data_IF_036825595659
#
_entry.id   IF_036825595659
#
_cell.length_a   1.000
_cell.length_b   1.000
_cell.length_c   1.000
_cell.angle_alpha   90.00
_cell.angle_beta   90.00
_cell.angle_gamma   90.00
#
_symmetry.space_group_name_H-M   'P 1'
#
loop_
_entity.id
_entity.type
_entity.pdbx_description
1 polymer ?
#
# COMPACT_ATOMS: atom_id res chain seq x y z
N UNK A 1 12.44 -39.54 0.33
CA UNK A 1 13.30 -38.08 -0.45
C UNK A 1 11.87 -37.21 -1.29
N UNK A 2 10.96 -38.15 -1.69
CA UNK A 2 9.98 -37.19 -2.25
C UNK A 2 9.08 -35.97 -1.35
N UNK A 3 8.65 -37.34 0.07
CA UNK A 3 7.49 -36.83 0.62
C UNK A 3 7.84 -35.79 1.59
N UNK A 4 9.41 -35.60 1.78
CA UNK A 4 9.65 -34.27 2.35
C UNK A 4 9.75 -32.72 1.60
N UNK A 5 9.94 -33.33 0.26
CA UNK A 5 9.84 -32.20 -0.99
C UNK A 5 8.65 -31.82 -0.73
N UNK A 6 7.14 -32.77 -1.19
CA UNK A 6 5.88 -32.54 -0.97
C UNK A 6 5.65 -31.57 0.31
N UNK A 7 6.35 -32.18 1.36
CA UNK A 7 5.80 -31.22 2.88
C UNK A 7 6.37 -29.79 3.08
N UNK A 8 7.63 -29.53 2.30
CA UNK A 8 8.30 -28.13 1.97
C UNK A 8 6.99 -27.70 1.14
N UNK A 9 6.51 -27.94 -0.17
CA UNK A 9 5.68 -27.11 -1.15
C UNK A 9 4.49 -27.09 -0.13
N UNK A 10 3.91 -27.79 0.34
CA UNK A 10 2.33 -27.73 1.11
C UNK A 10 2.71 -26.08 2.02
N UNK A 11 3.88 -26.56 2.65
CA UNK A 11 3.96 -25.40 4.12
C UNK A 11 4.72 -24.24 3.01
N UNK A 12 4.81 -24.39 2.11
CA UNK A 12 5.15 -22.94 1.45
C UNK A 12 3.94 -22.25 0.67
N UNK A 13 2.83 -23.22 0.12
CA UNK A 13 1.97 -22.90 0.11
C UNK A 13 0.86 -22.15 1.32
N UNK A 14 0.77 -22.80 2.22
CA UNK A 14 0.01 -22.49 3.54
C UNK A 14 0.88 -20.96 3.74
N UNK A 15 1.86 -20.86 3.84
CA UNK A 15 2.44 -19.79 4.30
C UNK A 15 2.46 -18.18 3.69
N UNK A 16 2.69 -19.09 2.07
CA UNK A 16 2.39 -17.82 1.18
C UNK A 16 0.57 -17.09 1.27
N UNK A 17 -0.10 -18.00 1.57
CA UNK A 17 -1.44 -17.70 1.56
C UNK A 17 -1.72 -16.62 3.36
N UNK A 18 -1.07 -17.22 4.13
CA UNK A 18 -0.73 -16.59 5.22
C UNK A 18 -0.55 -15.40 5.38
N UNK A 19 1.03 -14.97 4.53
CA UNK A 19 1.67 -13.50 4.18
C UNK A 19 0.33 -13.14 3.87
N UNK A 20 0.02 -13.21 2.63
CA UNK A 20 -0.96 -12.62 1.47
C UNK A 20 -2.19 -12.08 2.32
N UNK A 21 -2.68 -12.75 3.68
CA UNK A 21 -3.54 -12.76 3.78
C UNK A 21 -3.37 -11.30 5.54
N UNK A 22 -2.09 -11.85 5.54
CA UNK A 22 -1.58 -10.90 6.70
C UNK A 22 -1.07 -9.49 6.37
N UNK A 23 -0.51 -9.13 4.94
CA UNK A 23 -0.32 -7.92 4.23
C UNK A 23 -1.24 -7.36 4.27
N UNK A 24 -2.64 -7.83 3.78
CA UNK A 24 -4.02 -7.40 3.32
C UNK A 24 -4.45 -6.96 4.51
N UNK A 25 -4.14 -7.30 5.87
CA UNK A 25 -4.80 -6.90 6.97
C UNK A 25 -3.58 -6.00 7.41
N UNK A 26 -2.24 -6.12 7.41
CA UNK A 26 -1.64 -4.63 8.08
C UNK A 26 -2.04 -3.24 7.63
N UNK A 27 -2.89 -3.56 6.45
CA UNK A 27 -3.40 -2.54 5.72
C UNK A 27 -2.73 -1.80 4.68
N UNK A 28 -2.81 -0.35 4.05
CA UNK A 28 -1.88 0.89 3.57
C UNK A 28 -1.37 2.11 4.16
N UNK A 29 -0.65 2.10 4.50
CA UNK A 29 0.21 2.98 5.02
C UNK A 29 -0.12 4.19 4.41
N UNK A 30 -0.26 5.25 5.37
CA UNK A 30 -0.93 6.38 5.20
C UNK A 30 -0.12 7.63 4.56
N UNK A 31 0.93 7.08 4.53
CA UNK A 31 2.01 8.02 3.94
C UNK A 31 3.53 7.29 3.55
N UNK A 32 3.02 7.33 2.00
CA UNK A 32 4.01 6.71 1.30
C UNK A 32 4.97 6.23 1.26
N UNK A 33 4.88 5.43 2.57
CA UNK A 33 6.27 4.87 3.20
C UNK A 33 6.09 3.81 4.16
N UNK A 34 6.59 2.21 4.59
CA UNK A 34 6.41 1.80 5.44
C UNK A 34 6.13 2.09 6.62
N UNK A 35 5.75 1.98 7.83
CA UNK A 35 6.14 2.85 9.31
C UNK A 35 7.41 1.86 9.30
N UNK A 36 7.91 2.15 10.54
CA UNK A 36 9.29 1.87 10.76
C UNK A 36 8.55 0.68 11.86
N UNK A 37 7.78 0.65 12.36
CA UNK A 37 7.10 -0.97 12.94
C UNK A 37 6.89 -1.88 11.81
N UNK A 38 6.05 -1.93 10.66
CA UNK A 38 5.81 -2.31 9.70
C UNK A 38 6.61 -3.00 8.69
N UNK A 39 8.13 -1.73 9.05
CA UNK A 39 9.42 -2.88 7.91
C UNK A 39 10.24 -3.63 9.50
N UNK A 40 9.80 -3.57 10.90
CA UNK A 40 10.43 -4.16 11.47
C UNK A 40 10.03 -5.71 12.00
N UNK A 41 8.02 -5.80 11.68
CA UNK A 41 7.25 -6.65 11.47
C UNK A 41 7.68 -7.38 10.34
N UNK A 42 7.73 -6.58 8.71
CA UNK A 42 8.00 -8.07 7.36
C UNK A 42 9.60 -8.46 7.60
N UNK A 43 10.54 -7.96 8.83
CA UNK A 43 11.97 -8.65 8.42
C UNK A 43 11.82 -9.24 9.74
N UNK A 44 11.02 -9.27 10.71
CA UNK A 44 10.75 -10.83 11.90
C UNK A 44 10.01 -11.53 11.35
N UNK A 45 9.25 -11.32 10.35
CA UNK A 45 8.07 -12.40 9.86
C UNK A 45 9.26 -13.23 8.48
N UNK A 46 9.84 -12.24 7.77
CA UNK A 46 10.76 -12.96 6.93
C UNK A 46 11.91 -14.33 7.64
N UNK A 47 11.99 -14.16 8.74
CA UNK A 47 12.82 -15.16 9.73
C UNK A 47 11.77 -16.25 10.42
N UNK A 48 10.83 -15.71 10.62
CA UNK A 48 9.82 -16.95 10.72
C UNK A 48 9.77 -17.40 10.08
N UNK A 49 9.52 -16.91 8.57
CA UNK A 49 8.43 -18.04 7.29
C UNK A 49 9.92 -18.89 7.09
N UNK A 50 10.87 -18.07 7.25
CA UNK A 50 12.18 -19.00 6.49
C UNK A 50 12.35 -20.36 7.25
N UNK A 51 12.19 -20.28 8.98
CA UNK A 51 12.33 -21.64 9.65
C UNK A 51 11.03 -21.92 9.75
N UNK A 52 9.86 -21.50 9.49
CA UNK A 52 8.88 -22.70 9.31
C UNK A 52 8.91 -23.30 8.05
N UNK A 53 9.41 -22.83 6.99
CA UNK A 53 9.46 -23.12 5.43
C UNK A 53 10.38 -24.31 5.38
N UNK A 54 11.58 -24.17 5.74
CA UNK A 54 13.19 -25.04 5.18
C UNK A 54 13.28 -25.65 6.35
N UNK A 55 12.82 -25.45 7.94
CA UNK A 55 13.19 -25.95 8.85
C UNK A 55 14.75 -26.26 9.36
N UNK A 56 15.15 -27.41 9.23
CA UNK A 56 16.76 -26.91 8.93
C UNK A 56 17.05 -27.77 7.78
N UNK A 57 16.70 -28.36 7.20
CA UNK A 57 16.44 -28.49 5.94
C UNK A 57 17.17 -27.58 4.67
N UNK A 58 18.51 -26.89 4.75
CA UNK A 58 19.72 -25.86 4.20
C UNK A 58 20.05 -26.31 2.97
N UNK A 59 19.64 -27.78 2.25
CA UNK A 59 20.38 -28.18 0.82
C UNK A 59 19.71 -26.72 0.00
N UNK A 60 20.22 -26.78 -1.43
CA UNK A 60 20.34 -25.64 -2.29
C UNK A 60 18.97 -26.41 -2.75
N UNK A 61 18.28 -27.52 -3.27
CA UNK A 61 17.25 -28.02 -3.75
C UNK A 61 15.96 -27.84 -3.09
N UNK A 62 15.91 -27.73 -1.17
CA UNK A 62 14.97 -27.09 -0.75
C UNK A 62 14.43 -25.12 -0.69
N UNK A 63 15.35 -24.60 -0.73
CA UNK A 63 15.75 -23.51 -0.93
C UNK A 63 15.21 -22.99 -2.10
N UNK A 64 15.88 -23.75 -3.64
CA UNK A 64 15.33 -23.31 -5.03
C UNK A 64 14.14 -23.64 -5.36
N UNK A 65 13.29 -24.92 -4.14
CA UNK A 65 12.17 -25.40 -4.57
C UNK A 65 11.03 -24.26 -3.54
N UNK A 66 11.48 -24.11 -2.93
CA UNK A 66 10.73 -22.98 -1.30
C UNK A 66 10.40 -21.38 -2.55
N UNK A 67 11.45 -20.56 -2.79
CA UNK A 67 11.50 -19.70 -3.44
C UNK A 67 10.93 -19.84 -5.18
N UNK A 68 10.82 -20.82 -5.78
CA UNK A 68 10.07 -21.15 -6.88
C UNK A 68 8.49 -21.40 -7.02
N UNK A 69 8.38 -22.01 -5.88
CA UNK A 69 6.70 -22.27 -5.15
C UNK A 69 6.42 -20.71 -5.00
N UNK A 70 6.79 -19.59 -4.21
CA UNK A 70 6.39 -18.20 -4.12
C UNK A 70 6.39 -17.49 -5.28
N UNK A 71 7.06 -17.79 -6.14
CA UNK A 71 7.79 -17.41 -7.76
C UNK A 71 5.97 -17.45 -8.13
N UNK A 72 5.83 -18.77 -8.70
CA UNK A 72 4.96 -19.65 -9.03
C UNK A 72 3.31 -18.92 -8.62
N UNK A 73 3.47 -19.39 -7.26
CA UNK A 73 2.45 -18.37 -6.95
C UNK A 73 1.97 -17.07 -6.97
N UNK A 74 2.68 -15.82 -6.87
CA UNK A 74 2.78 -14.78 -7.11
C UNK A 74 2.13 -14.48 -8.83
N UNK A 75 3.14 -14.88 -9.53
CA UNK A 75 2.88 -14.93 -10.80
C UNK A 75 1.32 -15.40 -11.01
N UNK A 76 1.07 -16.96 -10.59
CA UNK A 76 -0.27 -16.90 -10.68
C UNK A 76 -1.68 -15.78 -10.09
N UNK A 77 -1.15 -15.66 -8.91
CA UNK A 77 -1.55 -14.52 -8.26
C UNK A 77 -1.97 -12.76 -9.06
N UNK A 78 -0.99 -12.73 -10.06
CA UNK A 78 -0.88 -11.96 -11.11
C UNK A 78 -1.61 -11.87 -12.35
N UNK A 79 -1.79 -13.19 -12.67
CA UNK A 79 -2.29 -13.02 -13.80
C UNK A 79 -3.71 -13.59 -13.66
N UNK A 80 -4.26 -13.93 -12.30
CA UNK A 80 -5.37 -14.09 -11.94
C UNK A 80 -6.08 -12.70 -11.56
N UNK A 81 -5.18 -11.52 -11.29
CA UNK A 81 -5.96 -10.26 -11.51
C UNK A 81 -5.67 -9.58 -12.77
N UNK A 82 -4.92 -10.21 -13.57
CA UNK A 82 -5.24 -9.30 -14.75
C UNK A 82 -6.17 -10.32 -15.91
N UNK A 83 -6.22 -11.57 -15.48
CA UNK A 83 -7.62 -12.34 -16.35
C UNK A 83 -9.22 -11.55 -15.95
N UNK A 84 -8.68 -11.43 -14.44
CA UNK A 84 -10.35 -11.36 -13.95
C UNK A 84 -10.36 -9.50 -12.74
N UNK A 85 -10.97 -9.05 -13.23
CA UNK A 85 -10.60 -7.33 -12.72
C UNK A 85 -11.29 -7.43 -11.53
N UNK A 86 -12.02 -8.29 -11.43
CA UNK A 86 -13.01 -8.04 -10.22
C UNK A 86 -11.88 -8.70 -9.22
N UNK A 87 -11.60 -9.57 -9.05
CA UNK A 87 -10.45 -10.32 -8.26
C UNK A 87 -9.73 -8.74 -7.20
N UNK A 88 -9.31 -8.02 -8.34
CA UNK A 88 -8.66 -6.83 -7.63
C UNK A 88 -8.83 -5.92 -6.29
N UNK A 89 -10.06 -6.16 -6.73
CA UNK A 89 -10.56 -5.43 -5.24
C UNK A 89 -10.85 -5.94 -3.91
N UNK A 90 -10.49 -7.34 -3.87
CA UNK A 90 -10.13 -8.40 -3.03
C UNK A 90 -8.29 -8.24 -2.66
N UNK A 91 -7.65 -8.49 -3.81
CA UNK A 91 -6.53 -8.95 -4.06
C UNK A 91 -5.68 -7.40 -3.96
N UNK A 92 -6.08 -6.34 -4.43
CA UNK A 92 -4.90 -4.65 -4.56
C UNK A 92 -6.10 -3.88 -3.90
N UNK A 93 -6.95 -4.24 -3.23
CA UNK A 93 -8.08 -2.78 -3.10
C UNK A 93 -8.81 -2.45 -4.04
N UNK A 94 -9.44 -1.19 -3.55
CA UNK A 94 -9.93 0.00 -4.69
C UNK A 94 -9.76 1.21 -4.10
N UNK A 95 -9.07 2.03 -4.90
CA UNK A 95 -9.12 3.55 -4.99
C UNK A 95 -10.22 4.14 -4.03
N UNK A 96 -9.91 5.20 -3.42
CA UNK A 96 -10.82 5.98 -2.88
C UNK A 96 -11.23 7.21 -2.81
N UNK A 97 -11.66 7.79 -3.24
CA UNK A 97 -11.57 9.36 -3.28
C UNK A 97 -11.70 10.05 -1.64
N UNK A 98 -11.03 10.20 -1.67
CA UNK A 98 -10.72 11.22 0.16
C UNK A 98 -11.02 12.66 0.33
N UNK A 99 -11.01 13.41 -0.84
CA UNK A 99 -11.43 14.53 -0.80
C UNK A 99 -12.40 14.93 -1.73
N UNK A 100 -13.17 15.68 -1.49
CA UNK A 100 -14.11 16.16 -3.09
C UNK A 100 -14.11 17.67 -3.11
N UNK A 101 -14.05 18.39 -3.62
CA UNK A 101 -13.85 20.01 -3.60
C UNK A 101 -13.55 20.42 -2.76
N UNK A 102 -12.54 20.55 -2.41
CA UNK A 102 -11.92 21.20 -1.21
C UNK A 102 -12.62 20.21 0.16
N UNK A 103 -13.17 19.44 0.39
CA UNK A 103 -13.75 19.29 1.46
C UNK A 103 -13.21 17.64 1.83
N UNK A 104 -12.28 17.29 2.84
CA UNK A 104 -12.34 15.88 3.46
C UNK A 104 -13.65 15.40 3.42
N UNK A 105 -13.30 13.88 2.79
CA UNK A 105 -15.04 12.95 3.31
C UNK A 105 -13.99 12.17 4.52
N UNK A 106 -14.88 12.61 5.48
CA UNK A 106 -14.48 12.01 6.78
C UNK A 106 -14.61 10.33 7.14
N UNK A 107 -15.44 10.18 6.40
CA UNK A 107 -16.23 8.83 6.64
C UNK A 107 -15.19 7.70 6.14
N UNK A 108 -14.97 8.58 5.03
CA UNK A 108 -13.55 7.39 4.05
C UNK A 108 -12.34 7.68 4.29
N UNK A 109 -12.07 8.56 5.27
CA UNK A 109 -10.91 9.31 5.68
C UNK A 109 -10.68 8.06 7.23
N UNK A 110 -11.69 7.74 7.72
CA UNK A 110 -12.04 6.52 8.75
C UNK A 110 -11.93 5.41 8.51
N UNK A 111 -12.81 4.92 7.22
CA UNK A 111 -12.85 3.48 6.47
C UNK A 111 -11.00 3.03 6.17
N UNK A 112 -10.39 4.18 6.03
CA UNK A 112 -9.28 3.79 5.03
C UNK A 112 -7.88 4.41 6.59
N UNK A 113 -8.61 4.68 7.76
CA UNK A 113 -7.45 4.64 8.63
C UNK A 113 -6.44 5.72 8.63
N UNK A 114 -6.85 7.00 7.72
CA UNK A 114 -6.48 7.74 7.52
C UNK A 114 -6.91 9.21 8.11
N UNK A 115 -6.00 9.84 9.16
CA UNK A 115 -6.00 10.97 9.81
C UNK A 115 -6.11 12.25 8.84
N UNK A 116 -6.82 13.18 9.30
CA UNK A 116 -6.73 14.20 8.88
C UNK A 116 -5.80 15.33 8.79
N UNK A 117 -4.83 14.41 9.50
CA UNK A 117 -2.99 15.32 9.84
C UNK A 117 -2.46 14.70 8.64
N UNK A 118 -2.78 13.46 8.42
CA UNK A 118 -1.87 12.83 8.06
C UNK A 118 -2.12 13.27 6.26
N UNK A 119 -3.53 13.26 6.16
CA UNK A 119 -4.15 13.96 4.91
C UNK A 119 -3.02 15.31 4.36
N UNK A 120 -3.12 16.36 5.24
CA UNK A 120 -2.25 17.65 5.41
C UNK A 120 -0.85 17.13 5.23
N UNK A 121 -0.42 16.20 6.12
CA UNK A 121 1.35 16.58 5.30
C UNK A 121 1.44 15.95 4.11
N UNK A 122 1.00 14.79 3.87
CA UNK A 122 0.54 14.39 2.68
C UNK A 122 0.70 15.52 1.08
N UNK A 123 -0.74 16.85 2.09
CA UNK A 123 -0.85 17.09 0.60
C UNK A 123 0.85 18.45 1.06
N UNK A 124 0.97 18.66 2.02
CA UNK A 124 2.00 19.49 2.26
C UNK A 124 3.61 19.39 1.20
N UNK A 125 3.93 17.84 1.67
CA UNK A 125 4.88 17.17 0.79
C UNK A 125 4.65 17.34 -0.39
N UNK A 126 3.28 17.43 -1.58
CA UNK A 126 3.10 17.60 -2.62
C UNK A 126 2.93 19.09 -3.04
N UNK A 127 3.16 19.97 -2.07
CA UNK A 127 3.44 21.61 -2.40
C UNK A 127 2.03 22.25 -1.92
N UNK A 128 0.82 21.75 -1.60
CA UNK A 128 -0.46 21.97 -0.97
C UNK A 128 -0.76 22.49 -0.07
N UNK A 129 -0.91 23.62 -0.08
CA UNK A 129 -1.22 24.75 1.63
C UNK A 129 -2.34 24.39 2.01
N UNK A 130 -3.83 24.88 1.46
CA UNK A 130 -4.51 24.44 1.59
C UNK A 130 -5.38 23.07 1.18
N UNK A 131 -6.23 22.50 1.63
CA UNK A 131 -7.17 21.10 1.10
C UNK A 131 -8.37 22.21 -0.24
N UNK A 132 -8.58 23.23 0.75
CA UNK A 132 -9.41 24.32 -0.37
C UNK A 132 -9.22 24.11 -1.66
N UNK A 133 -8.18 23.91 -1.97
CA UNK A 133 -7.37 24.38 -3.50
C UNK A 133 -7.29 22.76 -4.44
N UNK A 134 -7.60 21.83 -3.22
CA UNK A 134 -7.49 20.19 -4.00
C UNK A 134 -9.25 20.40 -4.93
N UNK A 135 -9.18 19.97 -6.26
CA UNK A 135 -10.34 19.25 -6.82
C UNK A 135 -11.11 17.80 -6.27
N UNK A 136 -9.84 17.21 -6.68
CA UNK A 136 -10.06 15.75 -6.29
C UNK A 136 -9.11 15.05 -5.29
N UNK A 137 -8.99 14.40 -4.27
CA UNK A 137 -7.85 13.72 -3.67
C UNK A 137 -8.25 12.25 -3.76
N UNK A 138 -7.31 11.23 -4.17
CA UNK A 138 -7.91 10.00 -4.44
C UNK A 138 -6.28 9.07 -3.25
N UNK A 139 -6.81 8.67 -2.66
CA UNK A 139 -6.23 7.70 -1.72
C UNK A 139 -5.89 6.20 -2.66
N UNK A 140 -4.61 5.79 -3.41
CA UNK A 140 -4.69 4.89 -3.57
C UNK A 140 -4.25 3.65 -3.32
N UNK A 141 -4.24 2.40 -4.01
CA UNK A 141 -4.27 1.16 -3.80
C UNK A 141 -3.22 0.64 -2.51
N UNK A 142 -1.41 1.33 -2.94
CA UNK A 142 -0.54 1.52 -2.01
C UNK A 142 -0.58 2.53 -1.03
N UNK A 143 -1.33 3.11 -0.75
CA UNK A 143 -1.66 4.17 0.29
C UNK A 143 -1.43 5.38 0.16
N UNK A 144 -1.18 5.86 -1.24
CA UNK A 144 -0.50 7.29 -1.75
C UNK A 144 -1.99 7.51 -2.16
N UNK A 145 -1.63 9.21 -1.63
CA UNK A 145 -2.27 10.07 -2.52
C UNK A 145 -2.35 10.48 -3.79
N UNK A 146 -3.10 10.42 -4.75
CA UNK A 146 -3.18 11.32 -6.16
C UNK A 146 -3.92 12.63 -5.24
N UNK A 147 -3.45 13.69 -5.44
CA UNK A 147 -3.80 15.02 -5.45
C UNK A 147 -4.19 15.95 -7.02
N UNK A 148 -5.24 16.20 -7.35
CA UNK A 148 -5.74 17.27 -8.38
C UNK A 148 -6.18 18.47 -8.09
N UNK A 149 -5.52 19.63 -8.10
CA UNK A 149 -5.67 20.86 -7.65
C UNK A 149 -6.52 21.70 -8.47
N UNK A 150 -7.27 22.79 -8.53
CA UNK A 150 -8.07 23.75 -9.61
C UNK A 150 -6.83 24.48 -10.06
N UNK A 151 -6.81 23.96 -11.63
CA UNK A 151 -6.03 25.05 -12.33
C UNK A 151 -6.11 26.36 -12.03
N UNK A 152 -5.90 27.47 -11.53
CA UNK A 152 -5.90 28.67 -12.05
C UNK A 152 -6.71 29.78 -10.68
N UNK A 153 -6.27 29.79 -9.49
CA UNK A 153 -6.52 31.22 -8.79
C UNK A 153 -5.23 32.08 -9.48
N UNK A 154 -6.58 33.15 -10.05
CA UNK A 154 -5.14 34.97 -10.38
C UNK A 154 -4.38 34.64 -8.56
N UNK A 155 -3.45 35.17 -8.88
CA UNK A 155 -2.27 35.44 -7.87
C UNK A 155 -3.18 36.40 -7.27
N UNK A 156 -3.31 37.29 -5.95
CA UNK A 156 -3.99 38.31 -5.80
C UNK A 156 -3.06 39.50 -6.19
N UNK A 157 -3.81 40.16 -6.43
CA UNK A 157 -3.26 41.55 -6.87
C UNK A 157 -2.04 41.83 -6.17
N UNK A 158 -1.00 42.31 -6.21
CA UNK A 158 0.20 42.62 -5.05
C UNK A 158 -0.69 43.80 -4.75
N UNK A 159 -0.92 43.92 -3.09
CA UNK A 159 -1.03 45.21 -2.63
C UNK A 159 -0.27 46.05 -2.92
N UNK A 160 -1.32 47.09 -3.57
CA UNK A 160 -0.66 48.24 -4.22
C UNK A 160 -0.30 49.17 -2.84
N UNK A 161 1.00 49.52 -2.29
CA UNK A 161 1.36 50.81 -1.33
C UNK A 161 0.71 51.75 -2.28
N UNK A 162 -0.32 52.09 -1.49
CA UNK A 162 -1.06 53.34 -1.56
C UNK A 162 0.15 54.56 -1.44
N UNK A 163 -0.09 55.33 -2.22
CA UNK A 163 1.26 56.45 -2.60
C UNK A 163 0.60 57.24 -1.25
N UNK A 164 1.94 57.42 -0.42
CA UNK A 164 2.00 57.78 0.97
C UNK A 164 1.72 59.45 -0.01
N UNK A 165 0.39 59.92 0.57
CA UNK A 165 0.43 61.23 0.24
C UNK A 165 1.63 62.13 1.59
#
# INVERSE_FOLDING_TARGET
MGGALMELVVRAVIVFFFLWAVTRLVGRSTVGELSTFQLVLFIVMGDLVQQGVTQQDYSVTSAVLAVGVFALLTLALSWTNARFPRTRGVTQGIPVVIVENGTPVAKRLRSERMSIDDLRADARQHGIRDLADVEIAILETNGRVSFFTRSGRPEPPPDDPSPIM
#
